data_IF_024774006499
#
_entry.id   IF_024774006499
#
_cell.length_a   1.000
_cell.length_b   1.000
_cell.length_c   1.000
_cell.angle_alpha   90.00
_cell.angle_beta   90.00
_cell.angle_gamma   90.00
#
_symmetry.space_group_name_H-M   'P 1'
#
loop_
_entity.id
_entity.type
_entity.pdbx_description
1 polymer ?
#
# COMPACT_ATOMS: atom_id res chain seq x y z
N UNK A 1 -4.30 11.03 14.06
CA UNK A 1 -4.92 11.67 12.48
C UNK A 1 -5.28 10.70 12.02
N UNK A 2 -6.20 10.47 11.45
CA UNK A 2 -7.47 9.40 10.66
C UNK A 2 -6.70 8.88 9.70
N UNK A 3 -6.01 9.84 8.72
CA UNK A 3 -5.57 9.42 7.12
C UNK A 3 -3.96 8.22 8.11
N UNK A 4 -3.57 9.02 8.87
CA UNK A 4 -2.64 8.10 9.40
C UNK A 4 -2.68 6.77 9.78
N UNK A 5 -4.28 6.66 9.75
CA UNK A 5 -4.79 5.47 10.45
C UNK A 5 -5.69 4.60 9.56
N UNK A 6 -5.67 5.38 8.50
CA UNK A 6 -6.63 4.51 7.72
C UNK A 6 -5.18 3.62 6.52
N UNK A 7 -4.31 4.60 6.44
CA UNK A 7 -2.99 4.05 5.76
C UNK A 7 -2.33 3.04 6.40
N UNK A 8 -2.41 3.28 7.69
CA UNK A 8 -1.70 1.79 8.44
C UNK A 8 -2.50 0.76 8.10
N UNK A 9 -3.75 0.45 8.84
CA UNK A 9 -4.66 -0.40 8.72
C UNK A 9 -4.18 -0.81 7.32
N UNK A 10 -4.55 -0.16 6.26
CA UNK A 10 -5.12 -0.65 4.87
C UNK A 10 -3.59 -1.61 4.53
N UNK A 11 -2.14 -0.66 5.57
CA UNK A 11 -1.11 -1.86 4.76
C UNK A 11 -1.12 -2.88 5.38
N UNK A 12 -1.37 -2.99 6.99
CA UNK A 12 -1.70 -4.12 7.26
C UNK A 12 -2.75 -4.99 6.25
N UNK A 13 -3.38 -5.30 5.64
CA UNK A 13 -4.04 -5.92 4.47
C UNK A 13 -3.39 -6.36 3.44
N UNK A 14 -2.46 -6.49 3.21
CA UNK A 14 -1.53 -6.81 1.73
C UNK A 14 -1.24 -8.11 1.64
N UNK A 15 -1.16 -8.45 2.78
CA UNK A 15 -0.76 -9.98 3.14
C UNK A 15 -2.11 -10.89 2.46
N UNK A 16 -3.67 -10.25 2.98
CA UNK A 16 -4.81 -10.94 2.64
C UNK A 16 -5.16 -10.45 0.97
N UNK A 17 -4.66 -9.24 0.34
CA UNK A 17 -4.51 -9.36 -0.93
C UNK A 17 -3.86 -9.75 -1.86
N UNK A 18 -2.73 -10.09 -1.15
CA UNK A 18 -1.99 -10.82 -2.47
C UNK A 18 -2.78 -12.33 -2.23
N UNK A 19 -2.85 -12.67 -1.44
CA UNK A 19 -3.63 -14.51 -0.82
C UNK A 19 -4.32 -14.43 -2.01
N UNK A 20 -5.29 -13.57 -1.96
CA UNK A 20 -6.90 -12.99 -2.47
C UNK A 20 -6.59 -13.44 -4.26
N UNK A 21 -5.36 -12.66 -4.26
CA UNK A 21 -4.97 -12.22 -6.13
C UNK A 21 -4.53 -13.91 -6.11
N UNK A 22 -3.47 -14.24 -5.34
CA UNK A 22 -2.81 -15.31 -6.37
C UNK A 22 -3.92 -17.27 -6.19
N UNK A 23 -4.38 -16.92 -5.02
CA UNK A 23 -5.10 -18.19 -4.75
C UNK A 23 -6.72 -18.11 -6.03
N UNK A 24 -7.21 -17.26 -7.12
CA UNK A 24 -7.76 -17.21 -7.72
C UNK A 24 -7.58 -16.70 -8.79
N UNK A 25 -5.98 -16.67 -9.02
CA UNK A 25 -5.56 -15.83 -10.32
C UNK A 25 -6.36 -14.59 -11.16
N UNK A 26 -6.53 -13.61 -10.08
CA UNK A 26 -7.39 -12.49 -10.21
C UNK A 26 -6.30 -10.97 -10.44
N UNK A 27 -5.79 -10.94 -10.95
CA UNK A 27 -4.73 -9.53 -10.43
C UNK A 27 -5.66 -8.41 -10.01
N UNK A 28 -6.80 -8.41 -10.85
CA UNK A 28 -7.68 -7.40 -10.53
C UNK A 28 -7.66 -7.11 -8.94
N UNK A 29 -7.77 -8.19 -7.62
CA UNK A 29 -7.72 -7.79 -6.69
C UNK A 29 -6.66 -7.15 -6.17
N UNK A 30 -5.18 -7.40 -6.69
CA UNK A 30 -4.27 -6.77 -6.45
C UNK A 30 -4.31 -5.14 -6.82
N UNK A 31 -4.72 -5.35 -8.00
CA UNK A 31 -4.99 -4.03 -8.66
C UNK A 31 -5.95 -3.04 -8.04
N UNK A 32 -6.64 -3.02 -7.36
CA UNK A 32 -7.78 -2.27 -6.89
C UNK A 32 -7.00 -2.42 -5.23
N UNK A 33 -6.53 -2.89 -4.78
CA UNK A 33 -5.52 -2.64 -3.06
C UNK A 33 -4.72 -1.51 -3.19
N UNK A 34 -3.64 -1.85 -4.53
CA UNK A 34 -2.17 -0.78 -5.03
C UNK A 34 -3.47 0.42 -5.60
N UNK A 35 -4.53 0.45 -6.00
CA UNK A 35 -5.02 2.06 -6.57
C UNK A 35 -5.89 2.40 -5.02
N UNK A 36 -5.86 1.32 -4.28
CA UNK A 36 -6.84 2.10 -2.56
C UNK A 36 -5.48 2.55 -2.17
N UNK A 37 -4.34 1.77 -2.15
CA UNK A 37 -3.15 2.34 -1.06
C UNK A 37 -2.66 3.53 -1.48
N UNK A 38 -2.65 4.10 -3.44
CA UNK A 38 -2.21 5.09 -3.50
C UNK A 38 -2.84 6.29 -2.97
N UNK A 39 -4.29 5.88 -3.21
CA UNK A 39 -5.21 6.80 -2.93
C UNK A 39 -5.11 7.55 -1.09
N UNK A 40 -4.97 6.34 -0.34
CA UNK A 40 -4.88 6.49 1.13
C UNK A 40 -3.76 7.35 1.35
N UNK A 41 -2.49 6.71 0.38
CA UNK A 41 -0.95 7.33 0.87
C UNK A 41 -1.48 9.37 0.52
N UNK A 42 -1.84 9.43 -0.85
CA UNK A 42 -2.35 10.60 -0.81
C UNK A 42 -2.79 11.71 -0.02
N UNK A 43 -3.93 11.01 0.54
CA UNK A 43 -4.80 11.49 1.18
C UNK A 43 -3.94 11.79 2.92
N UNK A 44 -3.18 10.64 3.06
CA UNK A 44 -1.84 10.81 4.47
C UNK A 44 -1.03 11.78 4.20
N UNK A 45 -0.64 12.05 2.85
CA UNK A 45 0.82 12.53 2.63
C UNK A 45 -0.26 14.75 2.83
N UNK A 46 -0.73 14.87 2.28
CA UNK A 46 -1.74 16.30 2.19
C UNK A 46 -2.75 16.50 3.24
N UNK A 47 -2.75 15.69 4.40
CA UNK A 47 -3.11 15.86 5.94
C UNK A 47 -2.17 16.26 6.49
N UNK A 48 -1.10 14.98 6.55
CA UNK A 48 -0.04 14.83 8.16
C UNK A 48 1.30 15.13 7.72
N UNK A 49 1.29 16.35 7.64
CA UNK A 49 3.13 17.04 6.92
C UNK A 49 3.74 16.21 7.22
N UNK A 50 4.79 15.93 6.42
CA UNK A 50 5.95 15.10 7.21
C UNK A 50 7.36 15.67 7.37
N UNK A 51 7.42 16.32 6.83
CA UNK A 51 9.15 17.17 7.13
C UNK A 51 8.53 18.01 7.90
N UNK A 52 7.83 18.95 7.81
CA UNK A 52 7.54 19.45 9.23
C UNK A 52 6.89 19.16 10.66
N UNK A 53 6.93 17.95 10.53
CA UNK A 53 6.22 17.32 11.68
C UNK A 53 6.88 17.44 12.87
N UNK A 54 6.55 17.39 13.70
CA UNK A 54 7.33 17.37 15.14
C UNK A 54 8.01 15.90 15.77
N UNK A 55 9.08 16.15 16.28
CA UNK A 55 10.08 15.13 16.22
C UNK A 55 9.42 13.50 16.87
N UNK A 56 8.34 13.81 17.70
CA UNK A 56 7.93 12.91 17.54
C UNK A 56 6.21 11.89 16.92
N UNK A 57 6.30 13.07 15.53
CA UNK A 57 5.32 12.43 14.77
C UNK A 57 6.47 11.95 13.12
N UNK A 58 7.40 12.33 13.34
CA UNK A 58 8.03 12.34 12.18
C UNK A 58 8.70 10.81 11.55
N UNK A 59 9.38 10.46 12.65
CA UNK A 59 9.89 9.29 12.26
C UNK A 59 8.79 8.00 12.16
N UNK A 60 7.45 7.97 13.00
CA UNK A 60 5.87 7.10 12.48
C UNK A 60 5.75 7.59 11.01
N UNK A 61 5.67 8.71 10.32
CA UNK A 61 5.22 9.08 9.61
C UNK A 61 5.99 8.67 8.25
N UNK A 62 7.67 9.10 8.49
CA UNK A 62 8.39 8.73 7.17
C UNK A 62 8.27 7.40 7.39
N UNK A 63 8.05 6.35 8.20
CA UNK A 63 8.07 5.26 8.09
C UNK A 63 6.79 4.51 7.20
N UNK A 64 5.77 5.29 8.07
CA UNK A 64 4.41 4.74 6.68
C UNK A 64 4.83 5.14 5.38
N UNK A 65 5.64 5.97 5.26
CA UNK A 65 5.83 6.45 3.22
C UNK A 65 6.53 5.65 3.13
N UNK A 66 8.19 4.95 4.03
CA UNK A 66 9.21 3.77 3.30
C UNK A 66 7.90 2.59 3.01
N UNK A 67 6.83 2.20 4.12
CA UNK A 67 6.16 0.89 4.12
C UNK A 67 5.71 0.95 2.86
N UNK A 68 5.01 2.31 2.68
CA UNK A 68 3.75 2.45 1.20
C UNK A 68 4.45 2.60 0.45
N UNK A 69 5.67 2.52 -0.13
CA UNK A 69 7.26 2.55 -1.36
C UNK A 69 6.95 1.37 -1.52
N UNK A 70 7.66 0.35 -0.42
CA UNK A 70 8.13 -0.90 -0.39
C UNK A 70 6.99 -1.88 -0.86
N UNK A 71 5.61 -1.82 -0.53
CA UNK A 71 4.51 -2.38 -0.30
C UNK A 71 4.07 -1.89 -1.80
N UNK A 72 4.09 -0.91 -2.41
CA UNK A 72 3.52 -0.61 -3.71
C UNK A 72 4.88 -1.47 -4.71
N UNK A 73 5.80 -1.42 -4.67
CA UNK A 73 6.95 -1.69 -5.46
C UNK A 73 6.68 -3.61 -5.61
N UNK A 74 6.70 -4.03 -4.44
CA UNK A 74 6.79 -5.33 -3.98
C UNK A 74 5.14 -5.90 -4.57
N UNK A 75 3.96 -5.18 -4.57
CA UNK A 75 2.79 -5.59 -5.22
C UNK A 75 2.60 -5.77 -6.46
N UNK A 76 3.43 -4.63 -7.11
CA UNK A 76 3.70 -4.36 -9.01
C UNK A 76 4.82 -5.72 -9.68
N UNK A 77 5.54 -6.09 -8.37
CA UNK A 77 5.99 -7.26 -8.93
C UNK A 77 5.71 -8.43 -8.90
N UNK A 78 4.71 -8.53 -7.93
CA UNK A 78 3.74 -9.64 -7.53
C UNK A 78 2.36 -9.63 -8.85
N UNK A 79 2.28 -8.63 -9.09
CA UNK A 79 1.17 -8.32 -10.34
C UNK A 79 1.59 -8.61 -11.29
N UNK A 80 2.56 -8.56 -11.59
CA UNK A 80 3.17 -9.08 -13.22
C UNK A 80 3.44 -10.45 -13.11
N UNK A 81 3.83 -11.33 -11.89
CA UNK A 81 4.34 -12.68 -12.10
C UNK A 81 2.06 -13.13 -11.92
N UNK A 82 1.46 -13.18 -10.99
CA UNK A 82 0.39 -13.16 -11.56
C UNK A 82 -0.17 -12.79 -13.23
N UNK A 83 -0.06 -12.00 -13.62
CA UNK A 83 -0.52 -12.01 -15.30
C UNK A 83 0.47 -12.56 -15.86
N UNK A 84 1.61 -13.31 -15.87
CA UNK A 84 2.35 -13.74 -16.45
C UNK A 84 1.56 -15.36 -16.38
N UNK A 85 1.43 -15.57 -15.37
CA UNK A 85 1.03 -17.06 -15.54
C UNK A 85 -0.28 -17.51 -15.57
N UNK A 86 -1.28 -16.10 -15.49
CA UNK A 86 -2.37 -16.30 -16.25
C UNK A 86 -2.89 -16.42 -17.78
N UNK A 87 -1.44 -15.35 -18.24
CA UNK A 87 -1.71 -16.00 -19.81
C UNK A 87 -0.69 -16.94 -20.42
N UNK A 88 -0.18 -17.73 -19.39
CA UNK A 88 0.99 -18.63 -19.85
C UNK A 88 -0.74 -20.25 -19.59
#
# INVERSE_FOLDING_TARGET
EQAELDLAKHLIRYGEAIQSAAADYRPNYLTAYLYELAQKFSAFYTNCPVLIAGPDKRPTRLLLCDLTARTIKHGLHELLGIEVVEQM
#
